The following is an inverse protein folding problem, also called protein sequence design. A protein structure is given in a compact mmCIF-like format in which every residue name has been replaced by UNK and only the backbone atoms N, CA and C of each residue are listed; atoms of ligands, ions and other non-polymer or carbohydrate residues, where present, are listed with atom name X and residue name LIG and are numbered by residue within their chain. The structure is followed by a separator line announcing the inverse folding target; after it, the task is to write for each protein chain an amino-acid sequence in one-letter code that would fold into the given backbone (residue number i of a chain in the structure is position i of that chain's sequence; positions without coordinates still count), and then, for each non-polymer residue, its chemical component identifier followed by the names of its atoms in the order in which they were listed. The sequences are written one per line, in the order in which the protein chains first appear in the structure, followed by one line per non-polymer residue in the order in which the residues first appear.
data_IF_563247000009
#
_entry.id   IF_563247000009
#
_cell.length_a   1.000
_cell.length_b   1.000
_cell.length_c   1.000
_cell.angle_alpha   90.00
_cell.angle_beta   90.00
_cell.angle_gamma   90.00
#
_symmetry.space_group_name_H-M   'P 1'
#
loop_
_entity.id
_entity.type
_entity.pdbx_description
1 polymer ?
#
# COMPACT_ATOMS: atom_id res chain seq x y z
N UNK A 1 -23.50 25.10 -26.02
CA UNK A 1 -22.29 23.97 -26.11
C UNK A 1 -21.49 24.79 -25.13
N UNK A 2 -21.81 24.30 -23.56
CA UNK A 2 -20.90 24.84 -23.11
C UNK A 2 -19.44 24.03 -22.55
N UNK A 3 -18.36 24.65 -22.80
CA UNK A 3 -17.27 24.21 -22.97
C UNK A 3 -16.70 23.88 -21.72
N UNK A 4 -17.33 22.41 -20.76
CA UNK A 4 -16.38 22.70 -19.22
C UNK A 4 -15.11 22.58 -19.24
N UNK A 5 -14.39 23.83 -18.94
CA UNK A 5 -13.09 23.85 -18.20
C UNK A 5 -12.47 22.81 -17.39
N UNK A 6 -11.29 21.62 -17.87
CA UNK A 6 -10.95 21.12 -17.04
C UNK A 6 -10.56 21.98 -15.79
N UNK A 7 -11.39 21.64 -14.61
CA UNK A 7 -11.02 21.91 -13.35
C UNK A 7 -9.30 21.55 -12.81
N UNK A 8 -8.58 22.36 -12.90
CA UNK A 8 -7.22 21.76 -11.95
C UNK A 8 -7.49 20.70 -11.00
N UNK A 9 -7.05 19.57 -10.85
CA UNK A 9 -6.91 18.79 -9.84
C UNK A 9 -6.92 19.54 -8.79
N UNK A 10 -7.51 19.49 -7.68
CA UNK A 10 -8.00 20.18 -5.96
C UNK A 10 -6.23 19.87 -5.69
N UNK A 11 -5.29 20.63 -5.71
CA UNK A 11 -3.98 20.30 -4.69
C UNK A 11 -4.54 20.33 -2.72
N UNK A 12 -5.47 20.51 -2.55
CA UNK A 12 -6.12 19.81 -1.03
C UNK A 12 -5.94 18.62 -0.82
N UNK A 13 -6.91 17.86 -1.99
CA UNK A 13 -6.80 16.36 -1.82
C UNK A 13 -5.13 15.79 -1.99
N UNK A 14 -4.95 16.06 -2.48
CA UNK A 14 -3.38 15.58 -2.39
C UNK A 14 -2.64 15.55 -1.60
N UNK A 15 -2.00 16.56 -0.81
CA UNK A 15 -2.07 16.81 0.16
C UNK A 15 -2.50 16.25 1.88
N UNK A 16 -3.97 16.49 1.24
CA UNK A 16 -4.44 15.62 2.77
C UNK A 16 -4.04 14.00 2.83
N UNK A 17 -4.30 13.24 1.38
CA UNK A 17 -3.54 12.46 1.23
C UNK A 17 -1.89 12.08 1.44
N UNK A 18 -1.18 13.23 1.43
CA UNK A 18 0.37 12.90 1.79
C UNK A 18 0.52 13.23 3.30
N UNK A 19 -0.55 13.99 3.79
CA UNK A 19 -0.27 14.27 5.26
C UNK A 19 -0.93 12.96 6.37
N UNK A 20 -1.46 12.03 5.55
CA UNK A 20 -2.67 11.11 6.22
C UNK A 20 -1.15 10.12 6.30
N UNK A 21 -0.58 9.81 4.84
CA UNK A 21 0.35 8.94 4.76
C UNK A 21 1.50 9.10 6.01
N UNK A 22 2.07 9.85 5.60
CA UNK A 22 2.99 10.62 6.65
C UNK A 22 2.73 10.24 8.11
N UNK A 23 1.48 10.33 8.89
CA UNK A 23 1.19 10.64 9.91
C UNK A 23 0.62 9.20 10.34
N UNK A 24 0.92 8.07 9.20
CA UNK A 24 0.48 6.73 9.58
C UNK A 24 1.83 5.96 8.72
N UNK A 25 2.76 6.86 9.03
CA UNK A 25 4.35 5.64 8.45
C UNK A 25 4.70 4.52 8.86
N UNK A 26 4.81 4.53 9.89
CA UNK A 26 4.82 3.21 11.08
C UNK A 26 4.55 2.24 10.94
N UNK A 27 2.98 2.48 11.09
CA UNK A 27 1.78 1.33 10.72
C UNK A 27 2.10 0.41 9.11
N UNK A 28 2.66 1.05 8.83
CA UNK A 28 3.04 0.60 6.91
C UNK A 28 4.57 -0.04 7.36
N UNK A 29 5.21 0.37 7.74
CA UNK A 29 6.64 0.05 7.87
C UNK A 29 6.80 -1.28 8.59
N UNK A 30 5.69 -1.33 9.70
CA UNK A 30 5.38 -2.64 10.62
C UNK A 30 4.24 -4.11 9.37
N UNK A 31 3.85 -3.47 8.56
CA UNK A 31 3.52 -4.32 7.17
C UNK A 31 4.67 -4.93 6.75
N UNK A 32 4.68 -4.01 5.94
CA UNK A 32 6.34 -4.24 5.35
C UNK A 32 7.09 -5.27 6.08
N UNK A 33 7.41 -4.97 6.84
CA UNK A 33 8.16 -6.18 7.79
C UNK A 33 7.62 -7.72 8.58
N UNK A 34 6.14 -7.26 8.19
CA UNK A 34 5.53 -8.87 8.02
C UNK A 34 5.67 -9.14 7.13
N UNK A 35 5.31 -8.59 5.99
CA UNK A 35 4.72 -9.09 4.72
C UNK A 35 6.85 -9.74 4.02
N UNK A 36 7.88 -8.90 4.56
CA UNK A 36 9.52 -9.73 4.97
C UNK A 36 9.25 -10.99 4.93
N UNK A 37 9.13 -11.12 6.42
CA UNK A 37 9.58 -12.06 7.43
C UNK A 37 8.19 -13.05 6.81
N UNK A 38 7.18 -12.88 5.81
CA UNK A 38 6.46 -14.29 5.73
C UNK A 38 6.62 -14.58 4.03
N UNK A 39 6.79 -13.98 3.23
CA UNK A 39 7.67 -13.58 2.15
C UNK A 39 8.46 -13.49 1.16
N UNK A 40 9.70 -14.07 2.48
CA UNK A 40 11.15 -14.05 2.53
C UNK A 40 11.76 -13.76 0.67
N UNK A 41 12.46 -13.43 0.72
CA UNK A 41 13.18 -13.03 -0.81
C UNK A 41 14.27 -14.41 -1.56
N UNK A 42 14.09 -15.13 -2.78
CA UNK A 42 14.47 -15.97 -3.51
C UNK A 42 16.04 -15.25 -4.14
N UNK A 43 16.90 -15.68 -3.97
CA UNK A 43 18.00 -15.65 -3.90
C UNK A 43 18.54 -13.57 -4.24
N UNK A 44 17.80 -12.97 -3.66
CA UNK A 44 18.35 -11.38 -4.18
C UNK A 44 16.64 -10.56 -4.60
N UNK A 45 16.08 -11.63 -5.06
CA UNK A 45 14.99 -10.93 -5.75
C UNK A 45 13.64 -10.63 -4.37
N UNK A 46 13.03 -9.62 -4.91
CA UNK A 46 11.48 -9.41 -4.28
C UNK A 46 10.22 -10.89 -4.65
N UNK A 47 9.86 -10.99 -3.81
CA UNK A 47 8.92 -11.86 -3.87
C UNK A 47 8.01 -11.85 -4.84
N UNK A 48 7.48 -12.25 -5.68
CA UNK A 48 6.42 -12.12 -6.57
C UNK A 48 5.26 -11.47 -6.43
N UNK A 49 4.90 -12.07 -4.71
CA UNK A 49 3.51 -11.79 -4.03
C UNK A 49 3.27 -10.42 -3.61
N UNK A 50 4.45 -9.75 -3.39
CA UNK A 50 4.76 -8.70 -2.79
C UNK A 50 4.83 -7.61 -3.84
N UNK A 51 5.49 -7.65 -5.46
CA UNK A 51 5.25 -7.27 -6.13
C UNK A 51 3.57 -7.32 -7.21
N UNK A 52 3.24 -8.31 -6.65
CA UNK A 52 1.91 -8.17 -7.20
C UNK A 52 0.74 -7.18 -6.53
N UNK A 53 0.74 -7.33 -5.09
CA UNK A 53 0.00 -6.58 -4.18
C UNK A 53 0.45 -5.28 -4.53
N UNK A 54 1.87 -4.87 -4.85
CA UNK A 54 2.36 -3.34 -5.55
C UNK A 54 1.30 -3.06 -6.88
N UNK A 55 1.47 -4.01 -7.44
CA UNK A 55 1.10 -3.75 -9.12
C UNK A 55 -0.56 -3.51 -8.90
N UNK A 56 -1.30 -4.36 -8.43
CA UNK A 56 -2.31 -4.16 -8.19
C UNK A 56 -2.98 -3.02 -7.35
N UNK A 57 -2.29 -2.57 -6.35
CA UNK A 57 -2.59 -1.53 -5.56
C UNK A 57 -2.56 -0.29 -6.80
N UNK A 58 -1.59 0.49 -7.07
CA UNK A 58 -1.11 1.34 -8.44
C UNK A 58 -2.01 0.87 -9.12
N UNK A 59 -2.40 -0.18 -9.96
CA UNK A 59 -3.33 -0.04 -11.36
C UNK A 59 -4.41 0.24 -10.78
N UNK A 60 -4.98 -0.14 -10.64
CA UNK A 60 -6.20 -0.41 -10.19
C UNK A 60 -7.52 0.92 -10.32
N UNK A 61 -8.70 0.82 -10.68
CA UNK A 61 -9.94 2.11 -10.51
C UNK A 61 -10.62 1.70 -9.53
N UNK A 62 -11.03 0.51 -8.90
CA UNK A 62 -11.18 0.72 -8.06
C UNK A 62 -10.78 -0.03 -6.68
N UNK A 63 -11.58 0.95 -5.32
CA UNK A 63 -10.55 0.08 -4.04
C UNK A 63 -10.77 -1.01 -4.20
N UNK A 64 -11.68 -1.54 -4.37
CA UNK A 64 -12.13 -3.06 -3.83
C UNK A 64 -11.48 -4.23 -4.11
N UNK A 65 -10.97 -4.01 -5.54
CA UNK A 65 -10.07 -4.63 -6.81
C UNK A 65 -8.87 -4.89 -5.28
N UNK A 66 -8.02 -4.48 -4.91
CA UNK A 66 -7.08 -4.17 -3.94
C UNK A 66 -7.77 -5.66 -3.22
N UNK A 67 -8.89 -5.03 -2.17
CA UNK A 67 -9.50 -6.17 -1.67
C UNK A 67 -9.99 -7.44 -1.84
N UNK A 68 -10.20 -7.54 -3.00
CA UNK A 68 -10.26 -8.94 -3.65
C UNK A 68 -9.52 -9.93 -3.85
N UNK A 69 -8.43 -8.59 -4.47
CA UNK A 69 -6.96 -9.56 -4.89
C UNK A 69 -6.93 -10.25 -3.47
N UNK A 70 -6.61 -9.31 -2.44
CA UNK A 70 -5.93 -10.50 -0.96
C UNK A 70 -6.76 -11.05 -0.61
N UNK A 71 -8.20 -11.29 -0.46
CA UNK A 71 -9.35 -11.63 -0.25
C UNK A 71 -8.90 -13.61 -1.04
N UNK A 72 -9.00 -13.48 -2.53
CA UNK A 72 -8.47 -14.55 -3.41
C UNK A 72 -7.52 -14.86 -3.02
N UNK A 73 -5.86 -14.24 -2.85
CA UNK A 73 -4.94 -15.16 -2.54
C UNK A 73 -5.04 -16.00 -0.90
N UNK A 74 -5.91 -15.54 -0.42
CA UNK A 74 -6.02 -15.89 1.06
C UNK A 74 -7.00 -17.25 1.06
N UNK A 75 -7.80 -17.41 -0.01
CA UNK A 75 -8.80 -18.52 -0.15
C UNK A 75 -8.06 -19.87 -0.98
N UNK A 76 -7.08 -19.68 -1.52
CA UNK A 76 -6.43 -20.31 -2.89
C UNK A 76 -5.66 -21.66 -1.91
N UNK A 77 -5.50 -22.78 -2.38
CA UNK A 77 -5.04 -23.53 -1.41
C UNK A 77 -3.58 -23.77 -2.30
N UNK A 78 -3.16 -23.39 -2.09
CA UNK A 78 -1.79 -23.44 -3.12
C UNK A 78 -0.20 -22.93 -1.60
N UNK A 79 0.89 -23.96 -1.30
CA UNK A 79 1.66 -24.08 -0.85
C UNK A 79 2.25 -22.45 -0.60
N UNK A 80 2.78 -22.30 -2.32
CA UNK A 80 3.14 -20.77 -1.84
C UNK A 80 1.92 -19.44 -1.83
N UNK A 81 1.02 -19.70 -1.42
CA UNK A 81 0.23 -18.75 -0.68
C UNK A 81 -0.07 -18.87 0.57
N UNK A 82 0.40 -20.28 1.18
CA UNK A 82 -0.07 -19.98 2.81
C UNK A 82 0.46 -19.28 3.05
N UNK A 83 1.44 -17.96 2.94
CA UNK A 83 1.98 -16.73 3.99
C UNK A 83 0.82 -16.06 3.97
N UNK A 84 0.26 -15.56 3.14
CA UNK A 84 -1.46 -15.05 2.73
C UNK A 84 -2.29 -15.38 3.42
N UNK A 85 -2.55 -16.53 4.38
CA UNK A 85 -3.46 -16.78 5.58
C UNK A 85 -2.55 -15.99 7.24
N UNK A 86 -1.54 -15.90 6.61
CA UNK A 86 -0.68 -15.60 7.99
C UNK A 86 -0.96 -13.89 8.19
N UNK A 87 -0.53 -13.32 7.11
CA UNK A 87 -0.61 -11.96 7.51
C UNK A 87 -1.95 -11.35 6.29
N UNK A 88 -2.54 -11.40 5.78
CA UNK A 88 -3.71 -10.93 4.80
C UNK A 88 -4.79 -10.38 5.51
N UNK A 89 -4.86 -10.80 6.78
CA UNK A 89 -5.64 -10.07 7.84
C UNK A 89 -5.43 -8.62 8.10
N UNK A 90 -4.07 -8.71 8.13
CA UNK A 90 -3.33 -6.98 8.95
C UNK A 90 -3.13 -6.74 7.29
N UNK A 91 -3.26 -7.13 6.26
CA UNK A 91 -3.65 -6.40 5.38
C UNK A 91 -4.69 -5.70 4.81
N UNK A 92 -5.87 -6.54 5.21
CA UNK A 92 -7.67 -5.86 5.05
C UNK A 92 -7.45 -4.76 6.19
N UNK A 93 -6.99 -5.34 7.45
CA UNK A 93 -7.37 -4.46 8.59
C UNK A 93 -6.72 -2.90 7.64
N UNK A 94 -5.51 -3.00 7.65
CA UNK A 94 -4.98 -1.68 7.22
C UNK A 94 -5.83 -0.76 5.73
N UNK A 95 -6.22 -1.97 4.81
CA UNK A 95 -7.18 -1.08 3.82
C UNK A 95 -8.48 -1.05 4.24
N UNK A 96 -9.18 -1.36 5.07
CA UNK A 96 -9.81 -1.08 5.61
C UNK A 96 -9.99 0.36 6.38
N UNK A 97 -8.75 0.15 7.04
CA UNK A 97 -8.63 1.78 7.91
C UNK A 97 -8.66 2.73 6.45
N UNK A 98 -7.62 2.82 5.87
CA UNK A 98 -7.56 3.40 4.45
C UNK A 98 -9.15 3.88 3.93
N UNK A 99 -9.81 2.72 3.38
CA UNK A 99 -11.11 3.06 2.98
C UNK A 99 -11.82 3.88 3.60
N UNK A 100 -11.66 3.95 5.21
CA UNK A 100 -12.65 4.69 6.05
C UNK A 100 -12.37 5.86 6.40
N UNK A 101 -11.50 6.22 5.90
CA UNK A 101 -10.92 7.87 5.96
C UNK A 101 -11.51 8.73 4.51
N UNK A 102 -11.88 9.74 5.68
CA UNK A 102 -13.05 11.04 4.85
C UNK A 102 -12.47 11.50 4.11
N UNK A 103 -12.27 12.52 2.93
CA UNK A 103 -11.73 13.18 2.93
C UNK A 103 -12.47 15.03 2.97
N UNK A 104 -12.35 16.10 3.29
CA UNK A 104 -13.34 17.04 3.84
C UNK A 104 -13.31 17.77 2.37
N UNK A 105 -14.78 18.30 2.41
CA UNK A 105 -14.50 19.40 1.14
C UNK A 105 -13.95 20.96 1.30
N UNK A 106 -13.27 20.88 0.17
CA UNK A 106 -12.56 22.48 0.52
C UNK A 106 -12.67 23.69 0.39
N UNK A 107 -12.99 24.21 1.37
CA UNK A 107 -13.64 25.72 2.25
C UNK A 107 -14.92 25.07 2.79
N UNK A 108 -15.22 23.89 3.20
CA UNK A 108 -16.39 23.66 3.56
C UNK A 108 -16.27 23.25 5.25
N UNK A 109 -17.12 23.39 5.70
CA UNK A 109 -17.27 22.89 7.15
C UNK A 109 -16.81 21.49 7.50
N UNK A 110 -16.85 21.08 8.58
CA UNK A 110 -16.32 19.27 9.34
C UNK A 110 -16.73 18.37 9.05
N UNK A 111 -18.24 18.92 8.43
CA UNK A 111 -19.06 17.90 8.59
C UNK A 111 -19.63 17.63 6.83
N UNK A 112 -18.67 18.68 6.07
CA UNK A 112 -18.85 18.41 4.56
C UNK A 112 -18.17 17.47 4.14
N UNK A 113 -18.53 16.71 3.52
CA UNK A 113 -17.84 15.33 2.84
C UNK A 113 -17.39 15.92 1.32
N UNK A 114 -16.35 15.34 1.15
CA UNK A 114 -16.28 15.49 -0.48
C UNK A 114 -17.00 14.59 -1.14
N UNK A 115 -17.17 15.23 -2.69
CA UNK A 115 -18.14 14.16 -3.72
C UNK A 115 -17.38 12.78 -3.87
N UNK A 116 -18.24 11.81 -3.79
CA UNK A 116 -18.18 10.59 -3.87
C UNK A 116 -16.64 10.36 -5.17
N UNK A 117 -16.69 11.15 -6.09
CA UNK A 117 -15.52 11.16 -6.87
C UNK A 117 -14.12 11.31 -6.20
N UNK A 118 -14.32 12.48 -5.50
CA UNK A 118 -12.89 12.72 -4.71
C UNK A 118 -12.63 11.93 -3.46
N UNK A 119 -13.99 11.16 -3.02
CA UNK A 119 -13.92 10.33 -2.08
C UNK A 119 -12.95 9.21 -2.55
N UNK A 120 -13.51 8.44 -3.38
CA UNK A 120 -12.65 7.33 -4.41
C UNK A 120 -11.24 8.23 -4.94
N UNK A 121 -10.73 9.19 -5.26
CA UNK A 121 -9.74 9.30 -5.97
C UNK A 121 -8.67 9.47 -4.53
N UNK A 122 -8.96 10.08 -3.68
CA UNK A 122 -8.50 10.10 -2.31
C UNK A 122 -8.32 8.85 -1.93
N UNK A 123 -9.07 8.44 -1.57
CA UNK A 123 -8.94 6.54 -1.28
C UNK A 123 -7.85 5.45 -2.22
N UNK A 124 -8.11 5.28 -3.17
CA UNK A 124 -6.69 5.16 -4.52
C UNK A 124 -5.73 5.78 -3.95
N UNK A 125 -5.61 7.12 -4.01
CA UNK A 125 -4.28 7.51 -3.30
C UNK A 125 -3.24 7.24 -2.39
N UNK A 126 -4.44 6.66 -1.44
CA UNK A 126 -4.20 6.45 -0.02
C UNK A 126 -3.66 5.10 -0.10
N UNK A 127 -4.34 3.69 -0.64
CA UNK A 127 -3.58 2.94 -1.69
C UNK A 127 -2.25 2.68 -1.89
N UNK A 128 -2.53 3.92 -3.42
CA UNK A 128 -0.83 3.81 -3.36
C UNK A 128 0.07 4.14 -3.11
N UNK A 129 -0.43 5.24 -2.03
CA UNK A 129 1.37 5.66 -1.05
C UNK A 129 1.37 4.65 0.15
N UNK A 130 0.39 3.63 0.32
CA UNK A 130 0.22 2.68 1.55
C UNK A 130 1.24 1.82 0.83
N UNK A 131 1.16 0.75 -0.35
CA UNK A 131 1.59 0.02 -0.97
C UNK A 131 2.74 -0.09 -1.17
N UNK A 132 3.17 1.52 -1.55
CA UNK A 132 4.50 2.25 -1.56
C UNK A 132 5.35 2.15 -0.69
N UNK A 133 4.84 2.38 0.45
CA UNK A 133 5.40 2.56 1.59
C UNK A 133 5.85 1.25 2.07
N UNK A 134 4.93 0.23 2.35
CA UNK A 134 4.99 -1.25 2.93
C UNK A 134 6.36 -1.86 1.86
N UNK A 135 6.15 -1.62 0.86
CA UNK A 135 6.86 -2.31 -0.30
C UNK A 135 8.23 -1.51 -0.09
N UNK A 136 8.45 -0.59 0.01
CA UNK A 136 9.87 0.32 0.27
C UNK A 136 10.85 -0.43 1.70
N UNK A 137 9.50 -1.01 2.95
CA UNK A 137 10.55 -1.59 3.94
C UNK A 137 10.85 -2.71 3.72
N UNK A 138 10.25 -3.57 2.89
CA UNK A 138 10.46 -4.83 2.17
C UNK A 138 11.68 -4.55 1.85
N UNK A 139 11.78 -3.93 0.84
CA UNK A 139 13.25 -3.55 -0.25
C UNK A 139 14.71 -3.35 0.79
N UNK A 140 14.05 -2.88 1.51
CA UNK A 140 15.06 -2.13 2.47
C UNK A 140 15.47 -3.08 3.76
N UNK A 141 14.58 -3.99 4.18
CA UNK A 141 14.78 -5.16 4.28
C UNK A 141 15.93 -6.18 4.00
N UNK A 142 15.62 -6.07 2.54
CA UNK A 142 16.25 -6.79 1.63
C UNK A 142 17.51 -6.36 1.34
N UNK A 143 17.60 -5.28 1.16
CA UNK A 143 18.96 -4.50 1.37
C UNK A 143 19.83 -4.96 2.52
N UNK A 144 19.50 -4.04 3.42
CA UNK A 144 20.29 -4.72 4.74
C UNK A 144 20.85 -5.87 4.78
N UNK A 145 19.81 -7.04 4.46
CA UNK A 145 20.24 -8.36 4.63
C UNK A 145 21.68 -8.91 4.01
N UNK A 146 21.90 -8.00 2.77
CA UNK A 146 22.75 -8.36 1.61
C UNK A 146 23.68 -7.72 2.27
N UNK A 147 23.76 -6.20 2.93
CA UNK A 147 25.27 -5.50 3.32
C UNK A 147 25.86 -6.58 4.43
N UNK A 148 24.75 -7.06 5.29
CA UNK A 148 25.56 -7.78 6.01
C UNK A 148 26.17 -9.48 5.92
N UNK A 149 25.37 -9.88 5.00
CA UNK A 149 26.09 -10.81 4.57
C UNK A 149 27.63 -10.44 3.56
N UNK A 150 27.95 -9.61 2.77
CA UNK A 150 28.83 -9.30 2.00
C UNK A 150 29.87 -8.58 3.12
N UNK A 151 29.90 -8.19 4.39
CA UNK A 151 30.69 -7.66 5.44
C UNK A 151 31.15 -9.09 6.19
N UNK A 152 30.16 -9.97 6.34
CA UNK A 152 30.54 -11.30 6.45
C UNK A 152 31.40 -12.30 6.25
N UNK A 153 31.44 -11.87 4.27
CA UNK A 153 32.58 -12.89 3.63
C UNK A 153 33.51 -12.25 3.60
N UNK A 154 33.59 -10.64 4.10
CA UNK A 154 35.12 -9.96 3.56
C UNK A 154 35.60 -9.82 5.41
N UNK A 155 35.19 -10.12 6.36
CA UNK A 155 35.78 -10.53 7.84
C UNK A 155 36.53 -11.91 7.17
N UNK A 156 36.42 -12.62 6.22
CA UNK A 156 36.16 -14.22 6.61
C UNK A 156 37.34 -14.66 5.02
N UNK A 157 37.45 -13.76 4.81
CA UNK A 157 38.94 -13.65 3.21
C UNK A 157 39.89 -13.35 3.81
#
# INVERSE_FOLDING_TARGET
MSTAKPEARNPSLARQADLYLDSHHEEFLELGGLLFKNFPPDRDKISAQVRNLEHIAVSVTRFADIEDFVKNQMGRESQNLKPWREVGQAVLDLLGTLRNVRVLRPGGTAEDDASPEDQLEFRLRLARGWARAVVSEYLYQLARGKIQEQGRKDERA
#
